data_IF_657904395874
#
_entry.id   IF_657904395874
#
_cell.length_a   1.000
_cell.length_b   1.000
_cell.length_c   1.000
_cell.angle_alpha   90.00
_cell.angle_beta   90.00
_cell.angle_gamma   90.00
#
_symmetry.space_group_name_H-M   'P 1'
#
loop_
_entity.id
_entity.type
_entity.pdbx_description
1 polymer ?
#
# COMPACT_ATOMS: atom_id res chain seq x y z
N UNK A 1 -7.65 -16.76 2.73
CA UNK A 1 -6.93 -16.03 3.12
C UNK A 1 -5.72 -15.41 2.61
N UNK A 2 -4.74 -15.81 2.43
CA UNK A 2 -3.66 -15.82 1.52
C UNK A 2 -3.79 -15.12 -0.04
N UNK A 3 -4.80 -15.89 -0.83
CA UNK A 3 -4.16 -15.41 -2.08
C UNK A 3 -4.90 -14.09 -2.03
N UNK A 4 -5.97 -13.73 -1.20
CA UNK A 4 -6.51 -12.28 -1.21
C UNK A 4 -5.87 -11.00 -1.04
N UNK A 5 -4.80 -11.91 0.37
CA UNK A 5 -3.84 -10.85 0.86
C UNK A 5 -2.50 -10.47 -0.66
N UNK A 6 -2.31 -11.78 -1.06
CA UNK A 6 -1.23 -11.49 -2.10
C UNK A 6 -1.94 -10.48 -3.11
N UNK A 7 -3.08 -10.50 -3.81
CA UNK A 7 -3.68 -9.90 -4.79
C UNK A 7 -3.81 -8.49 -3.79
N UNK A 8 -4.61 -8.49 -2.68
CA UNK A 8 -4.69 -7.10 -2.16
C UNK A 8 -2.75 -6.17 -1.76
N UNK A 9 -2.06 -6.96 -1.98
CA UNK A 9 -0.38 -6.22 -1.61
C UNK A 9 0.04 -6.33 -2.56
N UNK A 10 -0.08 -6.86 -4.02
CA UNK A 10 -0.08 -6.44 -5.53
C UNK A 10 -0.83 -5.46 -5.90
N UNK A 11 -2.23 -4.82 -5.21
CA UNK A 11 -2.67 -3.75 -5.99
C UNK A 11 -2.07 -2.73 -4.84
N UNK A 12 -1.80 -2.77 -4.03
CA UNK A 12 -1.13 -1.49 -3.36
C UNK A 12 0.04 -1.21 -3.73
N UNK A 13 1.37 -2.45 -4.01
CA UNK A 13 2.10 -1.74 -4.59
C UNK A 13 2.46 -1.11 -6.07
N UNK A 14 1.23 -1.93 -7.13
CA UNK A 14 1.17 -1.24 -8.26
C UNK A 14 0.10 -0.36 -8.71
N UNK A 15 -0.91 -0.56 -8.23
CA UNK A 15 -2.07 0.25 -8.55
C UNK A 15 -2.29 1.88 -8.29
N UNK A 16 -1.41 2.13 -7.41
CA UNK A 16 -1.42 3.92 -7.05
C UNK A 16 -1.20 4.62 -8.65
N UNK A 17 -1.12 5.46 -9.18
CA UNK A 17 -1.38 6.65 -9.45
C UNK A 17 -1.78 7.84 -9.35
N UNK A 18 -0.49 8.32 -9.32
CA UNK A 18 -0.55 10.22 -8.96
C UNK A 18 -0.02 11.13 -9.74
N UNK A 19 -1.06 11.90 -10.07
CA UNK A 19 -0.90 13.36 -10.90
C UNK A 19 -0.59 12.22 -12.40
N UNK A 20 -1.08 11.11 -13.25
CA UNK A 20 -1.04 10.79 -14.17
C UNK A 20 0.74 9.57 -14.14
N UNK A 21 1.24 9.49 -13.26
CA UNK A 21 2.56 8.81 -12.84
C UNK A 21 2.21 7.40 -11.72
N UNK A 22 2.67 6.50 -12.12
CA UNK A 22 2.73 4.99 -11.33
C UNK A 22 3.40 5.26 -10.19
N UNK A 23 3.35 4.91 -8.98
CA UNK A 23 4.11 4.82 -8.17
C UNK A 23 4.09 3.69 -7.46
N UNK A 24 5.17 3.52 -6.76
CA UNK A 24 5.56 1.86 -6.33
C UNK A 24 5.50 2.03 -4.78
N UNK A 25 4.01 1.49 -4.17
CA UNK A 25 4.30 1.63 -3.22
C UNK A 25 4.93 -0.04 -2.34
N UNK A 26 6.03 -0.01 -2.39
CA UNK A 26 6.83 -1.02 -1.59
C UNK A 26 6.73 -0.72 0.49
N UNK A 27 6.56 -1.75 0.66
CA UNK A 27 6.47 -1.57 2.18
C UNK A 27 7.50 -0.51 2.76
N UNK A 28 8.87 -0.65 1.91
CA UNK A 28 9.94 0.32 2.69
C UNK A 28 9.32 1.66 1.77
N UNK A 29 8.72 2.44 0.93
CA UNK A 29 8.18 3.22 0.59
C UNK A 29 7.12 3.73 1.22
N UNK A 30 6.17 2.79 1.51
CA UNK A 30 5.06 3.56 2.73
C UNK A 30 6.10 3.81 4.17
N UNK A 31 6.58 3.57 4.32
CA UNK A 31 7.56 3.18 5.85
C UNK A 31 8.41 4.78 5.55
N UNK A 32 8.95 4.90 4.62
CA UNK A 32 9.75 6.28 4.33
C UNK A 32 8.79 7.43 3.78
N UNK A 33 8.06 7.23 3.37
CA UNK A 33 7.09 8.55 3.08
C UNK A 33 6.09 8.69 4.58
N UNK A 34 5.70 7.37 5.41
CA UNK A 34 5.23 8.27 6.65
C UNK A 34 6.16 8.86 7.29
N UNK A 35 7.73 8.59 7.37
CA UNK A 35 8.77 9.00 8.24
C UNK A 35 9.21 10.57 7.75
N UNK A 36 9.04 10.89 6.55
CA UNK A 36 9.03 12.11 6.24
C UNK A 36 7.78 13.14 5.82
N UNK A 37 6.68 12.55 6.27
CA UNK A 37 5.72 13.34 6.25
C UNK A 37 5.80 13.91 7.53
N UNK A 38 6.37 13.26 8.90
CA UNK A 38 6.42 13.50 9.90
C UNK A 38 7.50 14.11 10.81
N UNK A 39 8.55 14.53 9.76
CA UNK A 39 9.74 14.96 10.05
C UNK A 39 9.93 16.74 9.20
N UNK A 40 10.28 17.22 10.33
CA UNK A 40 10.18 18.36 10.21
C UNK A 40 11.41 18.97 9.53
N UNK A 41 12.43 18.21 9.18
CA UNK A 41 14.09 18.20 9.04
C UNK A 41 14.44 18.08 7.71
N UNK A 42 13.63 17.74 6.88
CA UNK A 42 13.29 17.14 5.35
C UNK A 42 13.77 18.25 4.86
N UNK A 43 14.83 18.19 3.69
CA UNK A 43 15.40 19.57 2.92
C UNK A 43 14.76 19.59 1.67
N UNK A 44 14.80 20.64 1.21
CA UNK A 44 13.49 20.28 -0.17
C UNK A 44 14.58 21.56 -1.00
N UNK A 45 14.59 21.37 -2.32
CA UNK A 45 13.94 20.36 -3.01
C UNK A 45 14.37 18.81 -2.59
N UNK A 46 12.96 17.81 -2.32
CA UNK A 46 13.09 16.61 -2.78
C UNK A 46 13.17 15.66 -3.42
N UNK A 47 13.96 15.09 -3.86
CA UNK A 47 14.29 13.94 -4.93
C UNK A 47 13.97 12.42 -4.66
N UNK A 48 12.96 11.71 -5.50
CA UNK A 48 12.49 10.35 -4.73
C UNK A 48 12.31 9.69 -5.99
N UNK A 49 12.88 8.52 -5.79
CA UNK A 49 12.62 7.20 -6.92
C UNK A 49 11.11 6.99 -7.00
N UNK A 50 10.15 6.75 -7.38
CA UNK A 50 8.68 6.70 -7.28
C UNK A 50 8.32 5.06 -8.22
N UNK A 51 9.26 5.01 -8.98
CA UNK A 51 9.03 4.00 -10.32
C UNK A 51 9.87 3.38 -10.75
N UNK A 52 9.80 2.86 -11.89
CA UNK A 52 10.84 2.15 -12.91
C UNK A 52 9.93 2.13 -14.28
N UNK A 53 10.71 2.28 -15.32
CA UNK A 53 10.35 1.48 -16.81
C UNK A 53 10.65 0.25 -16.83
N UNK A 54 9.64 -0.66 -17.07
CA UNK A 54 10.22 -2.05 -18.05
C UNK A 54 11.56 -2.71 -18.18
N UNK A 55 12.39 -1.37 -18.73
CA UNK A 55 14.11 -1.31 -19.16
C UNK A 55 14.80 -1.18 -17.78
N UNK A 56 14.04 -1.45 -16.48
CA UNK A 56 14.62 -0.66 -15.43
C UNK A 56 14.87 0.59 -15.11
N UNK A 57 15.17 1.93 -16.43
CA UNK A 57 15.46 2.75 -15.86
C UNK A 57 14.14 3.41 -14.82
N UNK A 58 15.13 4.53 -14.15
CA UNK A 58 14.46 4.86 -12.49
C UNK A 58 13.60 5.60 -13.02
N UNK A 59 12.12 6.30 -12.68
CA UNK A 59 11.62 7.15 -12.28
C UNK A 59 11.15 8.28 -11.63
N UNK A 60 12.13 8.96 -11.49
CA UNK A 60 12.16 10.53 -10.35
C UNK A 60 11.10 11.89 -10.18
N UNK A 61 10.50 11.83 -8.72
CA UNK A 61 10.02 12.86 -8.83
C UNK A 61 10.54 13.65 -7.53
N UNK A 62 10.61 15.40 -8.20
CA UNK A 62 10.60 16.06 -7.47
C UNK A 62 10.21 17.01 -6.69
N UNK A 63 9.83 16.78 -5.33
CA UNK A 63 8.88 17.44 -4.13
C UNK A 63 9.72 19.28 -3.89
N UNK A 64 9.10 19.70 -4.60
CA UNK A 64 9.48 21.26 -4.19
C UNK A 64 9.58 21.87 -2.70
N UNK A 65 8.60 21.29 -2.47
CA UNK A 65 8.47 22.07 -0.83
C UNK A 65 7.84 20.96 0.11
N UNK A 66 7.32 20.92 1.66
CA UNK A 66 6.72 20.38 2.43
C UNK A 66 5.36 19.86 2.27
N UNK A 67 4.45 20.68 1.70
CA UNK A 67 3.19 20.72 1.58
C UNK A 67 3.00 19.97 0.10
N UNK A 68 3.59 19.79 -0.77
CA UNK A 68 3.49 19.11 -2.11
C UNK A 68 3.89 17.51 -1.61
N UNK A 69 4.97 17.27 -1.03
CA UNK A 69 5.23 15.91 -0.42
C UNK A 69 4.35 15.48 0.78
N UNK A 70 3.52 16.14 1.60
CA UNK A 70 2.57 16.08 2.44
C UNK A 70 1.25 15.73 1.32
N UNK A 71 0.65 16.75 0.77
CA UNK A 71 -0.12 15.79 -0.30
C UNK A 71 -0.41 15.06 -1.01
N UNK A 72 0.89 14.41 -1.37
CA UNK A 72 1.24 13.33 -2.33
C UNK A 72 1.44 11.96 -0.93
N UNK A 73 2.38 12.09 -0.27
CA UNK A 73 2.12 11.33 1.05
C UNK A 73 0.73 10.55 1.74
N UNK A 74 -0.48 11.53 1.97
CA UNK A 74 -1.93 11.34 1.74
C UNK A 74 -2.29 10.41 1.15
N UNK A 75 -2.60 11.04 0.11
CA UNK A 75 -2.95 10.66 -1.03
C UNK A 75 -2.68 8.99 -1.04
N UNK A 76 -1.33 8.49 -0.78
CA UNK A 76 -0.41 7.68 -1.28
C UNK A 76 -1.45 6.38 0.26
N UNK A 77 -1.06 7.06 1.45
CA UNK A 77 -2.08 6.30 2.48
C UNK A 77 -3.48 5.93 2.34
N UNK A 78 -3.77 6.99 1.94
CA UNK A 78 -5.54 7.17 1.74
C UNK A 78 -5.55 6.06 0.43
N UNK A 79 -4.98 5.85 -0.58
CA UNK A 79 -4.71 4.39 -1.38
C UNK A 79 -4.57 3.27 -1.10
N UNK A 80 -3.35 3.22 0.16
CA UNK A 80 -3.54 1.69 0.82
C UNK A 80 -4.55 1.47 1.75
N UNK A 81 -5.43 2.55 2.23
CA UNK A 81 -6.24 1.92 3.51
C UNK A 81 -7.22 1.54 2.74
N UNK A 82 -7.66 2.47 1.67
CA UNK A 82 -9.05 1.90 0.88
C UNK A 82 -8.74 0.04 0.42
N UNK A 83 -7.53 0.48 -0.27
CA UNK A 83 -7.53 -1.49 -1.14
C UNK A 83 -7.36 -2.37 -0.09
N UNK A 84 -6.82 -2.13 1.46
CA UNK A 84 -6.62 -2.72 2.27
C UNK A 84 -8.22 -3.21 3.02
N UNK A 85 -9.41 -2.13 3.07
CA UNK A 85 -10.55 -1.95 3.40
C UNK A 85 -11.48 -3.30 2.35
N UNK A 86 -11.18 -2.92 0.78
CA UNK A 86 -11.87 -3.89 0.18
C UNK A 86 -11.33 -5.11 -0.12
N UNK A 87 -9.73 -5.51 0.67
CA UNK A 87 -9.25 -7.22 0.47
C UNK A 87 -10.11 -7.41 1.62
N UNK A 88 -10.49 -6.42 2.96
CA UNK A 88 -11.34 -7.12 4.05
C UNK A 88 -12.81 -7.31 3.98
N UNK A 89 -13.06 -6.14 2.81
CA UNK A 89 -14.80 -6.65 2.39
C UNK A 89 -14.84 -7.86 1.61
N UNK A 90 -13.97 -8.20 0.63
CA UNK A 90 -13.87 -9.43 -0.01
C UNK A 90 -13.54 -11.05 0.37
N UNK A 91 -12.89 -10.89 1.98
CA UNK A 91 -13.11 -11.98 2.39
C UNK A 91 -13.56 -12.32 3.75
N UNK A 92 -15.10 -10.91 3.50
CA UNK A 92 -16.23 -11.04 5.05
C UNK A 92 -17.27 -11.72 3.28
N UNK A 93 -16.66 -11.48 2.44
CA UNK A 93 -17.97 -11.74 1.18
C UNK A 93 -17.72 -13.28 0.94
N UNK A 94 -16.62 -14.03 1.47
CA UNK A 94 -16.20 -15.35 0.60
C UNK A 94 -16.93 -16.31 1.53
N UNK A 95 -17.91 -17.33 0.83
CA UNK A 95 -18.77 -18.20 1.55
C UNK A 95 -17.74 -19.39 1.92
N UNK A 96 -17.59 -19.63 3.52
CA UNK A 96 -16.24 -20.82 3.51
C UNK A 96 -16.90 -21.95 3.95
N UNK A 97 -18.42 -22.09 3.96
CA UNK A 97 -18.93 -23.01 3.90
C UNK A 97 -18.86 -23.90 2.89
N UNK A 98 -18.44 -23.16 1.53
CA UNK A 98 -18.17 -24.61 0.73
C UNK A 98 -16.86 -24.98 0.74
N UNK A 99 -16.14 -24.90 1.62
CA UNK A 99 -14.85 -25.52 1.60
C UNK A 99 -14.73 -26.72 3.28
N UNK A 100 -16.36 -26.62 3.57
CA UNK A 100 -16.46 -27.54 4.83
C UNK A 100 -15.11 -27.71 5.90
N UNK A 101 -14.47 -26.49 6.16
CA UNK A 101 -14.14 -26.16 7.41
C UNK A 101 -14.54 -25.90 8.67
N UNK A 102 -15.17 -27.31 9.08
CA UNK A 102 -15.40 -27.33 10.76
C UNK A 102 -14.34 -26.27 11.58
N UNK A 103 -14.81 -25.67 11.90
CA UNK A 103 -13.91 -25.30 13.19
C UNK A 103 -13.86 -26.26 14.23
N UNK A 104 -13.01 -27.09 14.10
CA UNK A 104 -12.38 -28.18 15.26
C UNK A 104 -11.86 -27.21 16.16
N UNK A 105 -12.88 -25.81 17.20
CA UNK A 105 -12.67 -25.46 18.33
C UNK A 105 -13.43 -26.04 19.92
N UNK A 106 -13.66 -27.05 19.30
CA UNK A 106 -14.65 -28.05 20.27
C UNK A 106 -14.06 -29.31 20.87
N UNK A 107 -12.64 -28.94 21.10
CA UNK A 107 -12.01 -29.79 22.33
C UNK A 107 -11.83 -29.31 24.08
N UNK A 108 -13.18 -28.95 24.31
CA UNK A 108 -12.59 -29.04 26.00
C UNK A 108 -11.99 -30.65 26.21
N UNK A 109 -11.23 -30.42 26.92
CA UNK A 109 -10.16 -31.69 27.94
C UNK A 109 -10.34 -30.80 29.29
N UNK A 110 -11.36 -31.88 30.02
CA UNK A 110 -11.46 -31.06 31.14
C UNK A 110 -10.10 -31.51 32.43
#
# INVERSE_FOLDING_TARGET
>A
MSAINTATEEKIINGFVWNGKAVYLSPENQLNFSAIERSEKIPYPLILKINEQEDGTPIYHTFENADDFIAFSQAACAYVIKTVQEGWKEKDEVDWTVFNLKSNNDEKVD
#
